data_IF_032013655407
#
_entry.id   IF_032013655407
#
_cell.length_a   1.000
_cell.length_b   1.000
_cell.length_c   1.000
_cell.angle_alpha   90.00
_cell.angle_beta   90.00
_cell.angle_gamma   90.00
#
_symmetry.space_group_name_H-M   'P 1'
#
loop_
_entity.id
_entity.type
_entity.pdbx_description
1 polymer ?
#
# COMPACT_ATOMS: atom_id res chain seq x y z
N UNK A 1 18.75 -29.04 -19.62
CA UNK A 1 18.12 -28.06 -19.92
C UNK A 1 18.93 -26.99 -19.38
N UNK A 2 19.24 -26.38 -20.55
CA UNK A 2 20.41 -25.10 -20.41
C UNK A 2 19.89 -24.05 -19.87
N UNK A 3 20.45 -24.05 -18.83
CA UNK A 3 20.07 -23.31 -17.41
C UNK A 3 20.72 -21.32 -17.72
N UNK A 4 21.24 -21.50 -19.04
CA UNK A 4 22.47 -19.85 -19.52
C UNK A 4 21.50 -19.02 -19.97
N UNK A 5 20.49 -19.85 -21.25
CA UNK A 5 19.40 -18.99 -21.27
C UNK A 5 17.88 -18.27 -21.13
N UNK A 6 18.38 -18.69 -19.81
CA UNK A 6 16.59 -17.68 -19.33
C UNK A 6 16.63 -16.42 -19.71
N UNK A 7 15.42 -15.49 -19.89
CA UNK A 7 15.30 -14.42 -19.57
C UNK A 7 15.73 -13.36 -18.96
N UNK A 8 15.79 -14.25 -17.77
CA UNK A 8 16.25 -12.84 -16.87
C UNK A 8 17.84 -12.85 -17.18
N UNK A 9 18.56 -13.99 -17.14
CA UNK A 9 19.99 -14.08 -17.47
C UNK A 9 20.65 -13.23 -18.31
N UNK A 10 19.58 -13.17 -19.48
CA UNK A 10 19.61 -12.50 -21.29
C UNK A 10 19.80 -11.06 -20.70
N UNK A 11 18.56 -10.50 -19.64
CA UNK A 11 18.37 -9.19 -19.19
C UNK A 11 19.44 -9.11 -18.67
N UNK A 12 19.82 -8.95 -17.52
CA UNK A 12 20.57 -9.21 -16.35
C UNK A 12 22.31 -8.85 -17.19
N UNK A 13 22.73 -9.86 -17.96
CA UNK A 13 23.77 -10.08 -18.66
C UNK A 13 23.56 -8.26 -20.40
N UNK A 14 22.93 -8.68 -20.23
CA UNK A 14 22.40 -6.73 -21.02
C UNK A 14 22.84 -5.89 -20.77
N UNK A 15 21.74 -5.60 -19.72
CA UNK A 15 22.30 -4.36 -18.48
C UNK A 15 23.49 -4.30 -18.06
N UNK A 16 24.20 -5.36 -17.68
CA UNK A 16 26.10 -5.19 -17.07
C UNK A 16 26.37 -4.80 -18.52
N UNK A 17 26.47 -5.51 -19.19
CA UNK A 17 27.03 -4.84 -21.03
C UNK A 17 26.50 -3.03 -21.26
N UNK A 18 25.59 -2.88 -21.18
CA UNK A 18 25.05 -1.27 -21.33
C UNK A 18 25.57 -0.28 -20.21
N UNK A 19 25.80 -1.25 -18.77
CA UNK A 19 27.00 -0.43 -17.96
C UNK A 19 28.35 -0.03 -18.05
N UNK A 20 28.53 -0.82 -18.70
CA UNK A 20 29.77 -1.27 -18.84
C UNK A 20 30.10 -0.25 -20.02
N UNK A 21 29.42 -0.49 -21.09
CA UNK A 21 30.10 0.98 -22.44
C UNK A 21 29.04 2.15 -21.95
N UNK A 22 28.30 2.39 -21.03
CA UNK A 22 28.18 3.64 -20.47
C UNK A 22 29.63 4.04 -19.49
N UNK A 23 30.44 3.12 -18.91
CA UNK A 23 31.51 3.64 -18.33
C UNK A 23 32.48 3.95 -18.92
N UNK A 24 32.60 2.99 -20.05
CA UNK A 24 33.41 3.48 -21.18
C UNK A 24 33.77 4.61 -21.63
N UNK A 25 32.12 5.41 -22.56
CA UNK A 25 32.14 6.34 -22.41
C UNK A 25 32.10 7.26 -21.73
N UNK A 26 31.71 7.26 -20.37
CA UNK A 26 32.16 8.03 -19.66
C UNK A 26 33.81 8.41 -19.42
N UNK A 27 34.53 7.53 -19.50
CA UNK A 27 35.75 7.54 -19.23
C UNK A 27 36.69 8.21 -20.51
N UNK A 28 36.37 7.78 -21.75
CA UNK A 28 37.03 8.63 -23.18
C UNK A 28 36.33 9.78 -22.89
N UNK A 29 35.45 10.45 -22.21
CA UNK A 29 34.44 11.58 -22.70
C UNK A 29 35.37 12.39 -21.39
N UNK A 30 36.53 12.41 -20.44
CA UNK A 30 37.39 12.95 -20.29
C UNK A 30 39.02 13.00 -20.97
N UNK A 31 39.14 12.48 -21.80
CA UNK A 31 40.80 12.40 -21.91
C UNK A 31 40.22 13.41 -23.26
N UNK A 32 39.03 14.01 -23.63
CA UNK A 32 38.70 15.38 -24.57
C UNK A 32 39.06 16.52 -24.07
N UNK A 33 39.39 17.16 -22.62
CA UNK A 33 40.16 18.16 -22.12
C UNK A 33 40.82 18.56 -22.39
N UNK A 34 41.31 19.61 -23.74
CA UNK A 34 41.84 19.99 -24.16
C UNK A 34 41.80 21.60 -24.39
N UNK A 35 42.22 22.87 -24.52
CA UNK A 35 41.87 23.89 -23.90
C UNK A 35 41.17 24.96 -25.18
N UNK A 36 40.44 24.65 -25.92
CA UNK A 36 39.43 25.21 -27.04
C UNK A 36 37.95 25.18 -26.65
N UNK A 37 37.47 26.61 -26.81
CA UNK A 37 36.14 26.52 -26.20
C UNK A 37 35.39 26.43 -27.58
N UNK A 38 35.73 25.62 -28.40
CA UNK A 38 35.21 24.74 -29.47
C UNK A 38 34.80 23.24 -28.90
N UNK A 39 35.51 22.22 -28.64
CA UNK A 39 35.89 21.75 -27.26
C UNK A 39 34.38 21.26 -26.30
N UNK A 40 34.06 22.77 -25.54
CA UNK A 40 33.45 23.09 -24.98
C UNK A 40 31.71 22.57 -25.05
N UNK A 41 31.32 22.54 -26.11
CA UNK A 41 29.89 22.14 -26.87
C UNK A 41 29.77 20.87 -26.55
N UNK A 42 30.78 20.29 -27.56
CA UNK A 42 31.47 19.08 -27.87
C UNK A 42 31.11 18.30 -26.45
N UNK A 43 32.12 18.64 -25.62
CA UNK A 43 31.62 18.11 -23.75
C UNK A 43 30.52 18.34 -23.33
N UNK A 44 29.70 19.31 -23.61
CA UNK A 44 28.20 19.67 -23.03
C UNK A 44 27.25 18.61 -23.86
N UNK A 45 26.98 18.14 -25.23
CA UNK A 45 26.91 16.86 -25.82
C UNK A 45 26.90 15.82 -25.52
N UNK A 46 28.22 15.48 -25.16
CA UNK A 46 28.72 14.03 -24.55
C UNK A 46 27.98 13.70 -23.30
N UNK A 47 28.39 14.73 -22.29
CA UNK A 47 27.64 15.00 -20.63
C UNK A 47 25.82 14.76 -21.32
N UNK A 48 25.44 15.14 -22.11
CA UNK A 48 23.63 15.33 -22.27
C UNK A 48 23.41 13.64 -22.48
N UNK A 49 24.27 12.84 -23.73
CA UNK A 49 24.08 11.84 -23.55
C UNK A 49 24.84 10.61 -23.17
N UNK A 50 24.95 11.17 -21.92
CA UNK A 50 25.87 10.01 -20.71
C UNK A 50 24.54 10.54 -19.80
N UNK A 51 24.27 10.73 -19.29
CA UNK A 51 22.41 11.40 -18.60
C UNK A 51 21.72 10.28 -19.05
N UNK A 52 21.42 10.84 -20.43
CA UNK A 52 20.42 9.91 -20.85
C UNK A 52 20.38 8.19 -20.56
N UNK A 53 21.76 7.78 -20.88
CA UNK A 53 22.11 6.35 -20.92
C UNK A 53 22.20 6.12 -19.55
N UNK A 54 22.71 7.09 -18.33
CA UNK A 54 22.68 6.62 -17.18
C UNK A 54 20.56 6.29 -16.71
N UNK A 55 20.05 7.24 -17.22
CA UNK A 55 18.50 7.33 -17.28
C UNK A 55 18.00 6.05 -17.32
N UNK A 56 18.60 5.78 -19.14
CA UNK A 56 18.17 4.67 -19.73
C UNK A 56 18.39 2.99 -18.58
N UNK A 57 19.45 3.29 -17.96
CA UNK A 57 20.18 2.45 -16.85
C UNK A 57 19.08 1.80 -16.07
N UNK A 58 19.02 3.31 -15.90
CA UNK A 58 17.72 3.04 -14.29
C UNK A 58 16.80 2.59 -14.45
N UNK A 59 15.83 2.83 -15.74
CA UNK A 59 14.71 2.47 -16.08
C UNK A 59 14.74 0.77 -15.85
N UNK A 60 15.87 0.79 -16.81
CA UNK A 60 16.24 -1.46 -16.73
C UNK A 60 16.26 -1.84 -15.55
N UNK A 61 17.14 -1.64 -14.94
CA UNK A 61 17.08 -1.60 -13.44
C UNK A 61 15.91 -1.67 -12.51
N UNK A 62 15.04 -1.13 -12.50
CA UNK A 62 13.46 -0.71 -12.24
C UNK A 62 12.88 -2.00 -12.89
N UNK A 63 12.90 -2.03 -14.08
CA UNK A 63 12.05 -3.14 -14.62
C UNK A 63 12.72 -4.31 -14.27
N UNK A 64 14.00 -4.71 -13.98
CA UNK A 64 14.65 -6.19 -13.56
C UNK A 64 14.28 -6.04 -12.39
N UNK A 65 14.20 -5.49 -11.28
CA UNK A 65 13.74 -5.27 -9.65
C UNK A 65 12.58 -5.61 -9.74
N UNK A 66 11.65 -5.22 -10.55
CA UNK A 66 9.75 -5.47 -10.33
C UNK A 66 9.60 -7.24 -10.50
N UNK A 67 10.42 -7.78 -12.03
CA UNK A 67 10.46 -9.22 -12.45
C UNK A 67 11.16 -9.81 -11.22
N UNK A 68 12.22 -9.73 -10.52
CA UNK A 68 12.55 -10.27 -9.32
C UNK A 68 11.65 -10.73 -8.53
N UNK A 69 10.93 -9.36 -8.11
CA UNK A 69 9.58 -9.34 -7.09
C UNK A 69 8.72 -10.34 -7.23
N UNK A 70 8.37 -10.39 -8.38
CA UNK A 70 7.53 -11.05 -9.01
C UNK A 70 7.68 -12.36 -9.36
N UNK A 71 9.40 -12.86 -9.76
CA UNK A 71 9.49 -13.87 -9.19
C UNK A 71 9.35 -14.45 -8.01
N UNK A 72 10.37 -14.09 -7.17
CA UNK A 72 9.73 -14.21 -5.72
C UNK A 72 8.64 -14.66 -5.42
N UNK A 73 7.71 -13.81 -5.69
CA UNK A 73 6.11 -13.87 -5.39
C UNK A 73 5.51 -15.29 -5.86
N UNK A 74 5.93 -15.67 -6.74
CA UNK A 74 5.61 -16.91 -7.59
C UNK A 74 6.60 -18.26 -7.07
N UNK A 75 7.74 -18.04 -6.80
CA UNK A 75 8.08 -18.69 -6.10
C UNK A 75 7.54 -19.53 -4.69
N UNK A 76 7.19 -18.48 -3.90
CA UNK A 76 6.43 -18.60 -2.77
C UNK A 76 5.01 -19.57 -2.80
N UNK A 77 4.47 -19.02 -3.54
CA UNK A 77 3.15 -19.83 -4.02
C UNK A 77 3.73 -21.34 -4.44
N UNK A 78 4.71 -21.67 -5.43
CA UNK A 78 5.17 -23.23 -5.31
C UNK A 78 5.61 -23.61 -4.87
N UNK A 79 6.03 -22.96 -3.75
CA UNK A 79 6.25 -24.04 -2.37
C UNK A 79 5.01 -24.14 -1.66
N UNK A 80 3.87 -23.47 -1.76
CA UNK A 80 2.58 -23.40 -0.83
C UNK A 80 1.87 -24.97 -1.81
N UNK A 81 2.12 -24.85 -2.90
CA UNK A 81 0.96 -25.87 -4.02
C UNK A 81 1.84 -26.95 -3.30
N UNK A 82 3.34 -27.32 -3.28
CA UNK A 82 4.16 -28.29 -2.76
C UNK A 82 3.01 -29.00 -1.39
N UNK A 83 2.81 -28.23 -0.31
CA UNK A 83 2.35 -28.23 1.23
C UNK A 83 0.28 -28.77 0.71
N UNK A 84 -0.36 -28.15 -0.04
CA UNK A 84 -1.43 -28.33 -0.61
C UNK A 84 -1.48 -29.49 -1.42
N UNK A 85 -0.95 -30.08 -2.14
CA UNK A 85 -0.50 -31.58 -2.75
C UNK A 85 -0.24 -32.83 -1.84
N UNK A 86 0.66 -32.19 -1.09
CA UNK A 86 0.89 -32.83 0.37
C UNK A 86 -0.14 -33.10 1.40
N UNK A 87 -1.29 -32.12 1.62
CA UNK A 87 -2.14 -32.30 2.18
C UNK A 87 -3.20 -32.86 1.87
N UNK A 88 -3.16 -32.90 0.57
CA UNK A 88 -4.56 -33.09 -0.42
C UNK A 88 -4.28 -34.81 -0.23
N UNK A 89 -2.86 -35.27 -0.42
CA UNK A 89 -2.95 -36.91 -0.86
C UNK A 89 -3.10 -37.43 0.88
N UNK A 90 -3.18 -36.95 1.92
CA UNK A 90 -3.12 -37.44 3.45
C UNK A 90 -4.58 -37.41 3.42
N UNK A 91 -5.39 -36.44 3.12
CA UNK A 91 -7.17 -36.97 3.48
C UNK A 91 -7.69 -37.81 2.05
N UNK A 92 -6.85 -37.88 0.86
CA UNK A 92 -7.71 -38.82 -0.44
C UNK A 92 -7.48 -39.89 0.63
N UNK A 93 -7.30 -40.59 1.11
CA UNK A 93 -7.85 -41.84 2.22
C UNK A 93 -9.23 -42.07 2.41
N UNK A 94 -9.33 -40.76 3.63
CA UNK A 94 -10.40 -40.49 4.63
C UNK A 94 -11.74 -39.96 3.11
N UNK A 95 -11.34 -39.46 2.17
CA UNK A 95 -12.34 -38.89 1.17
C UNK A 95 -12.68 -39.89 -0.13
N UNK A 96 -11.98 -40.65 -0.37
CA UNK A 96 -12.07 -41.75 -1.09
C UNK A 96 -13.34 -42.64 -1.04
N UNK A 97 -13.89 -42.68 -2.39
CA UNK A 97 -14.71 -43.42 -2.39
C UNK A 97 -14.37 -45.28 -1.93
N UNK A 98 -15.14 -46.23 -1.12
CA UNK A 98 -14.48 -47.42 -0.67
C UNK A 98 -14.34 -48.09 -1.67
N UNK A 99 -13.33 -49.30 -1.66
CA UNK A 99 -12.71 -50.18 -2.32
C UNK A 99 -14.14 -50.74 -3.21
N UNK A 100 -15.24 -51.27 -2.65
CA UNK A 100 -16.36 -51.63 -2.96
C UNK A 100 -17.21 -50.67 -3.30
N UNK A 101 -17.27 -49.43 -3.23
CA UNK A 101 -18.43 -48.51 -3.77
C UNK A 101 -18.59 -48.82 -5.55
N UNK A 102 -20.37 -48.82 -5.47
CA UNK A 102 -20.79 -48.80 -6.32
C UNK A 102 -21.84 -48.33 -7.06
N UNK A 103 -21.34 -47.27 -8.17
CA UNK A 103 -22.25 -46.41 -8.15
C UNK A 103 -24.28 -46.72 -8.89
N UNK A 104 -23.85 -47.95 -8.92
CA UNK A 104 -25.53 -48.46 -9.51
C UNK A 104 -26.36 -48.40 -8.39
N UNK A 105 -25.95 -48.77 -6.92
CA UNK A 105 -26.81 -48.97 -5.92
C UNK A 105 -27.25 -47.71 -5.87
N UNK A 106 -28.89 -47.71 -5.51
CA UNK A 106 -29.41 -46.65 -4.91
C UNK A 106 -28.46 -46.15 -3.41
N UNK A 107 -28.88 -45.12 -3.21
CA UNK A 107 -28.59 -44.31 -2.15
C UNK A 107 -29.15 -44.87 -0.80
N UNK A 108 -28.45 -45.45 0.07
CA UNK A 108 -29.38 -45.46 0.92
C UNK A 108 -29.26 -44.81 1.58
N UNK A 109 -30.82 -44.64 2.42
CA UNK A 109 -31.51 -43.29 3.35
C UNK A 109 -30.02 -43.07 4.08
N UNK A 110 -30.06 -41.86 4.49
CA UNK A 110 -29.16 -41.48 5.84
C UNK A 110 -29.96 -41.96 7.03
N UNK A 111 -28.79 -42.75 7.58
CA UNK A 111 -29.61 -43.29 9.02
C UNK A 111 -29.86 -42.08 9.87
N UNK A 112 -30.88 -41.46 10.42
CA UNK A 112 -31.20 -39.96 11.12
C UNK A 112 -30.23 -40.53 12.41
N UNK A 113 -29.35 -39.34 12.44
CA UNK A 113 -28.72 -39.09 13.89
C UNK A 113 -28.70 -39.60 14.70
N UNK A 114 -28.01 -39.90 15.56
CA UNK A 114 -27.64 -40.51 16.86
C UNK A 114 -28.60 -39.61 17.99
N UNK A 115 -29.31 -40.09 19.05
CA UNK A 115 -29.60 -38.79 19.88
C UNK A 115 -28.63 -37.99 21.11
N UNK A 116 -27.43 -38.95 20.81
CA UNK A 116 -26.54 -37.95 21.59
C UNK A 116 -25.85 -37.00 20.09
N UNK A 117 -25.51 -37.62 19.28
CA UNK A 117 -25.08 -36.55 18.06
C UNK A 117 -26.47 -35.18 17.83
N UNK A 118 -27.54 -35.36 17.80
CA UNK A 118 -28.68 -34.56 17.86
C UNK A 118 -28.38 -33.62 18.95
N UNK A 119 -27.85 -34.01 20.30
CA UNK A 119 -27.91 -33.02 21.82
C UNK A 119 -26.54 -32.09 21.25
N UNK A 120 -25.25 -32.90 20.52
CA UNK A 120 -24.02 -32.13 20.42
C UNK A 120 -24.70 -30.98 19.00
N UNK A 121 -25.60 -31.35 18.11
CA UNK A 121 -25.51 -30.08 17.14
C UNK A 121 -26.73 -29.12 18.12
N UNK A 122 -27.37 -29.34 18.59
CA UNK A 122 -28.26 -28.80 19.19
C UNK A 122 -26.96 -27.42 20.18
N UNK A 123 -26.47 -27.83 20.94
CA UNK A 123 -25.64 -27.38 21.64
C UNK A 123 -24.68 -26.55 20.82
N UNK A 124 -24.02 -27.11 19.99
CA UNK A 124 -23.37 -25.89 18.94
C UNK A 124 -24.07 -24.83 18.43
N UNK A 125 -24.78 -25.33 17.79
CA UNK A 125 -26.07 -24.26 17.25
C UNK A 125 -26.37 -22.70 18.43
N UNK A 126 -26.77 -23.76 19.26
CA UNK A 126 -26.99 -22.46 20.38
C UNK A 126 -25.97 -21.83 20.63
N UNK A 127 -24.63 -22.62 20.83
CA UNK A 127 -23.67 -21.17 21.39
C UNK A 127 -22.75 -20.55 19.96
N UNK A 128 -23.15 -21.40 19.00
CA UNK A 128 -22.64 -20.25 17.21
C UNK A 128 -23.79 -18.95 17.54
N UNK A 129 -25.11 -19.30 17.67
CA UNK A 129 -26.40 -18.21 17.63
C UNK A 129 -25.84 -16.97 18.45
N UNK A 130 -25.49 -17.76 19.67
CA UNK A 130 -25.16 -17.13 20.82
C UNK A 130 -24.13 -16.10 20.88
N UNK A 131 -23.14 -16.52 20.31
CA UNK A 131 -22.39 -15.80 20.47
C UNK A 131 -21.98 -14.57 18.81
N UNK A 132 -22.63 -15.17 17.91
CA UNK A 132 -23.13 -13.95 16.99
C UNK A 132 -24.00 -12.88 17.54
N UNK A 133 -25.13 -13.50 17.96
CA UNK A 133 -25.91 -11.76 18.73
C UNK A 133 -25.06 -11.32 19.43
N UNK A 134 -24.09 -11.88 20.31
CA UNK A 134 -23.24 -10.90 21.88
C UNK A 134 -22.55 -9.95 20.70
N UNK A 135 -21.74 -11.07 19.59
CA UNK A 135 -20.94 -9.84 18.89
C UNK A 135 -21.38 -8.64 17.68
N UNK A 136 -22.48 -8.91 17.31
CA UNK A 136 -23.65 -8.28 16.72
C UNK A 136 -23.90 -6.73 17.58
N UNK A 137 -24.31 -7.29 18.72
CA UNK A 137 -24.69 -6.28 19.60
C UNK A 137 -23.35 -5.36 20.05
N UNK A 138 -22.38 -5.92 20.47
CA UNK A 138 -21.48 -5.47 20.84
C UNK A 138 -20.73 -4.43 19.65
N UNK A 139 -20.78 -4.31 18.23
CA UNK A 139 -20.41 -3.74 17.10
C UNK A 139 -21.68 -2.54 16.91
N UNK A 140 -22.59 -2.85 17.23
CA UNK A 140 -23.82 -1.78 16.88
C UNK A 140 -24.16 -1.13 18.34
N UNK A 141 -23.57 -1.33 19.27
CA UNK A 141 -23.31 -0.37 20.66
C UNK A 141 -22.12 1.01 20.18
N UNK A 142 -20.73 -0.14 20.01
CA UNK A 142 -19.63 0.84 19.53
C UNK A 142 -20.09 2.27 18.67
N UNK A 143 -20.92 1.27 16.92
CA UNK A 143 -21.08 2.06 16.09
C UNK A 143 -22.12 3.41 16.98
N UNK A 144 -23.15 3.18 17.63
CA UNK A 144 -24.09 4.42 18.27
C UNK A 144 -22.97 5.13 19.06
N UNK A 145 -22.18 4.67 20.04
CA UNK A 145 -21.28 5.73 20.42
C UNK A 145 -20.73 6.69 19.56
N UNK A 146 -20.15 6.03 18.84
CA UNK A 146 -19.20 6.47 17.87
C UNK A 146 -19.95 7.77 17.21
N UNK A 147 -21.24 7.20 16.63
CA UNK A 147 -22.27 8.57 15.88
C UNK A 147 -22.64 9.62 17.07
N UNK A 148 -22.81 9.37 18.68
CA UNK A 148 -23.29 10.41 19.01
C UNK A 148 -21.90 11.21 19.76
N UNK A 149 -21.10 10.78 19.87
CA UNK A 149 -19.91 11.40 19.82
C UNK A 149 -18.92 12.81 19.10
N UNK A 150 -19.24 12.00 17.17
CA UNK A 150 -19.13 12.44 16.27
C UNK A 150 -20.11 13.12 16.45
N UNK A 151 -21.61 13.67 16.33
CA UNK A 151 -22.76 14.82 16.50
C UNK A 151 -22.50 15.89 17.52
N UNK A 152 -21.59 15.55 18.62
CA UNK A 152 -21.26 15.91 20.16
C UNK A 152 -19.96 16.85 19.47
N UNK A 153 -19.00 16.90 18.79
CA UNK A 153 -17.94 17.32 17.97
C UNK A 153 -18.41 18.17 17.25
N UNK A 154 -19.13 17.87 16.28
CA UNK A 154 -19.70 19.03 15.26
C UNK A 154 -20.53 19.91 16.06
N UNK A 155 -21.31 19.76 17.04
CA UNK A 155 -22.44 20.89 17.44
C UNK A 155 -21.52 21.75 18.60
N UNK A 156 -20.25 21.32 18.69
CA UNK A 156 -19.06 22.36 19.55
C UNK A 156 -18.83 23.18 18.47
N UNK A 157 -17.93 22.74 17.46
CA UNK A 157 -17.61 23.57 16.71
C UNK A 157 -18.87 24.42 15.51
N UNK A 158 -20.04 23.90 15.71
CA UNK A 158 -20.84 24.70 15.07
C UNK A 158 -20.90 26.33 16.51
N UNK A 159 -20.85 25.68 17.54
CA UNK A 159 -21.04 26.59 18.75
C UNK A 159 -20.09 28.18 18.49
N UNK A 160 -18.53 27.53 18.25
CA UNK A 160 -17.78 28.37 18.51
C UNK A 160 -17.39 29.38 17.37
N UNK A 161 -17.89 28.78 16.12
CA UNK A 161 -18.38 29.61 14.53
C UNK A 161 -19.18 30.78 14.93
N UNK A 162 -20.29 30.42 15.84
CA UNK A 162 -21.15 31.56 15.81
C UNK A 162 -20.56 32.76 16.62
N UNK A 163 -19.88 32.15 17.79
CA UNK A 163 -19.39 33.19 18.59
C UNK A 163 -18.40 34.04 17.79
N UNK A 164 -17.72 33.91 16.88
CA UNK A 164 -16.26 34.53 16.22
C UNK A 164 -17.35 35.25 14.74
N UNK A 165 -18.80 34.94 14.66
CA UNK A 165 -19.47 36.17 13.76
C UNK A 165 -20.19 36.63 14.62
N UNK A 166 -20.85 36.96 15.62
CA UNK A 166 -21.12 37.77 16.69
C UNK A 166 -20.28 39.09 17.04
N UNK A 167 -18.87 38.14 17.16
CA UNK A 167 -17.14 39.59 17.77
C UNK A 167 -16.84 40.38 16.28
N UNK A 168 -17.38 39.64 14.53
CA UNK A 168 -17.04 40.61 13.60
C UNK A 168 -18.18 41.68 13.53
N UNK A 169 -19.51 41.51 14.31
CA UNK A 169 -20.69 42.50 13.90
C UNK A 169 -20.64 43.66 14.80
N UNK A 170 -19.81 43.41 15.97
CA UNK A 170 -20.08 44.66 17.14
C UNK A 170 -18.72 45.48 17.00
N UNK A 171 -17.98 45.02 16.08
CA UNK A 171 -16.88 46.05 15.82
C UNK A 171 -17.14 46.70 14.65
N UNK A 172 -17.99 46.82 13.97
CA UNK A 172 -18.56 47.70 12.80
C UNK A 172 -18.70 49.16 13.73
N UNK A 173 -18.11 49.28 14.50
CA UNK A 173 -18.37 51.07 14.97
C UNK A 173 -17.23 52.16 14.05
N UNK A 174 -17.95 53.10 13.33
CA UNK A 174 -17.38 53.88 12.43
C UNK A 174 -16.75 54.80 13.06
N UNK A 175 -15.71 54.62 13.34
CA UNK A 175 -14.07 55.28 14.36
C UNK A 175 -13.54 55.92 13.42
N UNK A 176 -14.06 57.16 12.87
CA UNK A 176 -12.55 58.23 12.20
C UNK A 176 -11.46 57.76 12.42
N UNK A 177 -10.59 57.52 11.24
CA UNK A 177 -9.42 57.02 11.55
C UNK A 177 -8.61 58.44 11.55
N UNK A 178 -9.06 59.76 11.62
CA UNK A 178 -8.39 61.09 12.01
C UNK A 178 -8.41 61.38 13.37
N UNK A 179 -9.38 60.41 14.80
CA UNK A 179 -9.13 60.77 15.63
C UNK A 179 -7.74 59.74 16.41
N UNK A 180 -6.88 59.30 16.03
CA UNK A 180 -5.86 58.48 16.45
C UNK A 180 -4.52 59.31 16.19
N UNK A 181 -4.51 60.41 15.56
CA UNK A 181 -3.43 60.98 15.23
C UNK A 181 -3.23 62.26 15.74
N UNK A 182 -3.23 62.71 17.11
CA UNK A 182 -2.49 63.74 17.66
C UNK A 182 -2.52 63.61 19.41
N UNK A 183 -1.77 63.02 19.71
CA UNK A 183 -0.90 63.19 20.95
C UNK A 183 0.46 62.78 21.51
N UNK A 184 0.91 62.49 19.99
CA UNK A 184 2.85 62.66 19.62
C UNK A 184 3.30 63.89 20.52
N UNK A 185 2.85 64.47 21.31
CA UNK A 185 3.40 66.11 22.07
C UNK A 185 4.97 65.10 22.65
N UNK A 186 6.17 64.88 21.80
CA UNK A 186 7.02 65.36 22.53
C UNK A 186 7.56 65.67 23.36
N UNK A 187 8.13 65.20 24.80
CA UNK A 187 8.57 66.08 25.93
C UNK A 187 10.28 65.83 25.35
N UNK A 188 10.79 67.07 24.92
CA UNK A 188 11.95 67.11 24.89
C UNK A 188 13.04 67.21 25.85
N UNK A 189 14.52 67.44 26.05
CA UNK A 189 15.02 67.65 26.70
C UNK A 189 15.10 66.44 27.87
N UNK A 190 16.79 65.97 28.20
CA UNK A 190 17.76 66.02 29.41
C UNK A 190 18.89 65.06 28.47
N UNK A 191 20.00 66.17 28.14
CA UNK A 191 21.40 66.15 28.49
C UNK A 191 21.67 65.62 29.48
#
# INVERSE_FOLDING_TARGET
MDSENTPLISLFNKTINDYNETLRALLSSFDVIAPSSTNQSVASLQRKKLVENLIHIDKNLSILNDKIALHQQLQKLYQNLDEIIGHSKRISSFTSAPPNYDSNKPLLPAEPPYPIELVIFIYIYIYIYLYLYINISFLTNILTISYILFISQLAEEAQDTDIIGYIEQENNFDIDPSSFLLDLDLNPDLE
#
